data_IF_510635446305
#
_entry.id   IF_510635446305
#
_cell.length_a   1.000
_cell.length_b   1.000
_cell.length_c   1.000
_cell.angle_alpha   90.00
_cell.angle_beta   90.00
_cell.angle_gamma   90.00
#
_symmetry.space_group_name_H-M   'P 1'
#
loop_
_entity.id
_entity.type
_entity.pdbx_description
1 polymer ?
#
# COMPACT_ATOMS: atom_id res chain seq x y z
N UNK A 1 29.11 -8.62 -5.31
CA UNK A 1 27.94 -8.60 -6.04
C UNK A 1 26.79 -9.40 -5.28
N UNK A 2 26.81 -10.33 -4.87
CA UNK A 2 25.89 -11.78 -4.53
C UNK A 2 25.17 -10.99 -2.92
N UNK A 3 25.94 -9.99 -2.08
CA UNK A 3 25.06 -9.16 -1.01
C UNK A 3 24.12 -8.38 -1.71
N UNK A 4 24.69 -7.08 -2.05
CA UNK A 4 23.85 -6.22 -2.94
C UNK A 4 22.65 -6.74 -3.59
N UNK A 5 23.00 -8.08 -4.59
CA UNK A 5 21.44 -8.65 -4.95
C UNK A 5 20.78 -9.08 -3.57
N UNK A 6 21.46 -9.63 -3.01
CA UNK A 6 20.46 -10.22 -1.30
C UNK A 6 19.51 -8.91 -1.00
N UNK A 7 20.61 -7.69 -0.79
CA UNK A 7 20.32 -6.43 0.21
C UNK A 7 18.95 -6.39 -0.90
N UNK A 8 18.83 -5.94 -2.31
CA UNK A 8 17.60 -5.25 -3.10
C UNK A 8 16.51 -6.36 -3.04
N UNK A 9 16.80 -7.67 -3.17
CA UNK A 9 15.69 -8.62 -2.72
C UNK A 9 14.92 -8.71 -1.65
N UNK A 10 15.56 -8.37 -0.59
CA UNK A 10 14.95 -8.52 0.74
C UNK A 10 13.92 -6.99 0.98
N UNK A 11 14.57 -6.29 0.12
CA UNK A 11 14.33 -4.73 -0.23
C UNK A 11 12.86 -4.72 -0.77
N UNK A 12 12.82 -5.91 -1.60
CA UNK A 12 11.44 -5.86 -2.37
C UNK A 12 11.66 -4.82 -3.35
N UNK A 13 12.63 -4.29 -4.25
CA UNK A 13 12.61 -2.76 -5.01
C UNK A 13 11.53 -2.69 -5.60
N UNK A 14 10.76 -4.15 -6.53
CA UNK A 14 9.89 -4.03 -7.37
C UNK A 14 8.32 -3.15 -6.43
N UNK A 15 8.30 -3.78 -4.97
CA UNK A 15 6.81 -3.18 -4.55
C UNK A 15 7.80 -1.45 -3.88
N UNK A 16 8.83 -0.91 -3.88
CA UNK A 16 8.73 -0.07 -3.96
C UNK A 16 8.51 1.13 -4.78
N UNK A 17 8.63 0.11 -5.98
CA UNK A 17 8.73 1.46 -6.81
C UNK A 17 6.90 1.42 -7.20
N UNK A 18 6.11 0.55 -7.46
CA UNK A 18 5.16 0.14 -7.16
C UNK A 18 4.18 1.04 -6.19
N UNK A 19 4.92 1.32 -5.30
CA UNK A 19 3.74 1.94 -3.76
C UNK A 19 4.59 3.03 -3.78
N UNK A 20 5.40 4.23 -4.92
CA UNK A 20 5.26 5.20 -5.23
C UNK A 20 4.37 6.10 -5.26
N UNK A 21 3.73 5.80 -6.12
CA UNK A 21 2.04 6.61 -6.17
C UNK A 21 1.25 6.28 -5.27
N UNK A 22 0.91 5.80 -4.24
CA UNK A 22 0.59 5.93 -3.17
C UNK A 22 1.09 7.02 -2.19
N UNK A 23 1.88 7.60 -2.14
CA UNK A 23 2.76 8.37 -1.10
C UNK A 23 2.91 9.69 -1.92
N UNK A 24 2.58 9.95 -3.48
CA UNK A 24 2.29 10.84 -4.19
C UNK A 24 1.17 11.28 -4.56
N UNK A 25 0.48 10.50 -4.38
CA UNK A 25 -0.97 10.98 -4.52
C UNK A 25 -1.46 12.17 -3.16
N UNK A 26 -1.22 12.03 -2.24
CA UNK A 26 -1.86 13.01 -1.10
C UNK A 26 -1.13 14.56 -1.50
N UNK A 27 0.24 13.85 -1.64
CA UNK A 27 0.81 15.47 -2.43
C UNK A 27 -0.16 15.98 -3.31
N UNK A 28 -0.40 15.25 -4.28
CA UNK A 28 -0.87 15.72 -5.78
C UNK A 28 -2.30 16.41 -5.14
N UNK A 29 -2.87 15.95 -5.00
CA UNK A 29 -4.07 16.34 -4.18
C UNK A 29 -4.26 17.91 -3.44
N UNK A 30 -3.13 17.61 -2.70
CA UNK A 30 -3.22 18.79 -1.60
C UNK A 30 -2.46 19.79 -2.86
N UNK A 31 -1.73 19.41 -3.28
CA UNK A 31 -0.50 21.01 -3.99
C UNK A 31 -1.59 21.76 -5.23
N UNK A 32 -1.69 23.07 -4.86
CA UNK A 32 -1.95 24.02 -5.73
C UNK A 32 -1.34 24.54 -6.90
N UNK A 33 -0.27 24.18 -6.89
CA UNK A 33 1.01 24.74 -8.18
C UNK A 33 2.00 23.63 -8.01
N UNK A 34 2.93 23.14 -9.34
CA UNK A 34 3.73 22.53 -9.31
C UNK A 34 4.94 22.96 -8.36
N UNK A 35 5.35 24.17 -7.55
CA UNK A 35 6.52 23.91 -6.96
C UNK A 35 5.98 23.53 -5.19
N UNK A 36 4.69 22.96 -5.36
CA UNK A 36 4.31 22.52 -4.01
C UNK A 36 4.69 21.09 -4.08
N UNK A 37 5.10 20.45 -4.87
CA UNK A 37 5.81 19.19 -5.51
C UNK A 37 6.96 19.04 -4.66
N UNK A 38 8.05 20.25 -4.95
CA UNK A 38 9.12 20.14 -4.96
C UNK A 38 9.88 20.81 -3.56
N UNK A 39 9.22 21.12 -2.78
CA UNK A 39 9.45 21.31 -1.45
C UNK A 39 9.75 20.46 -0.78
N UNK A 40 11.38 20.77 0.26
CA UNK A 40 12.19 20.22 1.13
C UNK A 40 11.08 19.27 1.93
N UNK A 41 9.86 19.91 2.69
CA UNK A 41 9.42 18.44 3.09
C UNK A 41 8.59 17.94 2.51
N UNK A 42 8.47 17.76 1.05
CA UNK A 42 7.48 17.01 0.46
C UNK A 42 8.82 15.73 0.25
N UNK A 43 9.73 16.04 -0.57
CA UNK A 43 11.28 15.11 -0.67
C UNK A 43 11.47 14.52 0.94
N UNK A 44 11.41 15.17 1.99
CA UNK A 44 11.67 14.67 3.37
C UNK A 44 10.68 13.41 3.43
N UNK A 45 9.39 13.82 3.22
CA UNK A 45 8.28 12.80 3.65
C UNK A 45 8.42 11.28 2.47
N UNK A 46 8.34 11.94 0.98
CA UNK A 46 9.20 11.21 0.09
C UNK A 46 9.85 9.85 0.70
N UNK A 47 11.04 9.97 1.03
CA UNK A 47 12.31 9.63 1.44
C UNK A 47 11.55 8.42 2.65
N UNK A 48 11.14 9.62 3.45
CA UNK A 48 10.82 8.47 5.21
C UNK A 48 9.65 7.73 4.77
N UNK A 49 8.76 7.80 3.40
CA UNK A 49 7.93 6.97 3.11
C UNK A 49 8.97 5.70 2.24
N UNK A 50 9.51 5.79 1.62
CA UNK A 50 10.18 5.08 1.56
C UNK A 50 11.39 3.97 2.57
N UNK A 51 12.15 4.75 3.74
CA UNK A 51 12.38 4.49 4.66
C UNK A 51 11.80 3.46 5.50
N UNK A 52 10.65 3.71 5.61
CA UNK A 52 9.49 2.75 6.55
C UNK A 52 9.37 1.88 5.68
N UNK A 53 8.77 2.17 4.38
CA UNK A 53 8.57 0.63 3.43
C UNK A 53 9.52 -0.54 3.65
N UNK A 54 10.75 -0.26 3.30
CA UNK A 54 12.15 -0.82 3.44
C UNK A 54 11.91 -1.50 5.06
N UNK A 55 11.91 -0.97 5.67
CA UNK A 55 11.66 -1.53 7.39
C UNK A 55 10.91 -2.48 7.22
N UNK A 56 9.90 -2.06 6.94
CA UNK A 56 8.74 -3.62 6.85
C UNK A 56 8.72 -4.37 6.15
N UNK A 57 9.82 -4.18 4.96
CA UNK A 57 9.90 -5.63 4.20
C UNK A 57 11.20 -6.15 5.06
N UNK A 58 11.69 -5.78 5.56
CA UNK A 58 13.07 -6.33 5.74
C UNK A 58 12.66 -6.97 7.61
N UNK A 59 11.52 -6.52 8.17
CA UNK A 59 11.57 -6.93 9.47
C UNK A 59 10.64 -7.96 9.00
N UNK A 60 9.74 -8.28 8.08
CA UNK A 60 8.88 -9.35 7.39
C UNK A 60 9.84 -10.70 7.18
N UNK A 61 11.06 -9.79 6.36
CA UNK A 61 11.75 -11.33 6.02
C UNK A 61 12.25 -11.49 6.67
N UNK A 62 12.51 -10.87 8.19
CA UNK A 62 13.82 -11.08 9.29
C UNK A 62 12.87 -12.71 9.65
N UNK A 63 11.45 -12.25 10.11
CA UNK A 63 10.67 -13.25 10.91
C UNK A 63 9.77 -14.39 10.10
N UNK A 64 9.91 -14.27 9.21
CA UNK A 64 9.65 -15.84 7.93
C UNK A 64 10.50 -16.36 7.36
N UNK A 65 11.70 -16.24 8.02
CA UNK A 65 13.12 -16.89 7.36
C UNK A 65 12.38 -18.60 7.51
N UNK A 66 12.11 -18.89 8.69
CA UNK A 66 12.03 -20.37 8.60
C UNK A 66 10.71 -20.71 7.66
N UNK A 67 9.80 -19.91 7.33
CA UNK A 67 8.48 -20.21 6.68
C UNK A 67 8.89 -20.03 5.35
N UNK A 68 9.33 -19.15 5.01
CA UNK A 68 10.17 -18.86 3.79
C UNK A 68 11.14 -19.66 2.91
N UNK A 69 11.72 -20.63 4.18
CA UNK A 69 12.60 -21.53 3.49
C UNK A 69 11.97 -22.93 2.97
N UNK A 70 10.81 -22.79 3.43
CA UNK A 70 9.67 -23.76 3.22
C UNK A 70 9.39 -23.31 1.10
N UNK A 71 9.11 -22.25 1.42
CA UNK A 71 8.03 -22.00 0.52
C UNK A 71 8.37 -20.92 -0.84
N UNK A 72 9.57 -19.96 -0.61
CA UNK A 72 9.81 -18.93 -0.82
C UNK A 72 11.63 -18.54 -0.50
N UNK A 73 12.53 -20.15 -0.77
CA UNK A 73 13.91 -20.55 -0.86
C UNK A 73 14.40 -19.22 -0.98
N UNK A 74 14.60 -18.51 -1.98
CA UNK A 74 15.34 -17.34 -2.17
C UNK A 74 14.88 -16.40 -1.60
N UNK A 75 14.13 -16.06 -0.53
CA UNK A 75 14.07 -14.85 0.44
C UNK A 75 14.63 -15.11 1.63
N UNK A 76 14.72 -16.74 1.90
CA UNK A 76 15.44 -16.96 3.26
C UNK A 76 16.76 -17.06 2.63
N UNK A 77 17.32 -17.83 1.80
CA UNK A 77 18.90 -17.40 1.12
C UNK A 77 19.84 -16.46 1.41
N UNK A 78 18.86 -15.10 1.23
CA UNK A 78 19.26 -13.91 0.80
C UNK A 78 19.56 -13.42 2.49
N UNK A 79 18.34 -13.47 3.77
CA UNK A 79 18.63 -13.24 4.83
C UNK A 79 19.69 -13.59 4.99
N UNK A 80 20.20 -14.98 4.88
CA UNK A 80 20.56 -15.83 5.12
C UNK A 80 22.09 -15.41 4.58
N UNK A 81 22.40 -15.13 3.34
CA UNK A 81 23.64 -14.54 2.74
C UNK A 81 24.28 -13.44 3.45
N UNK A 82 23.07 -12.57 3.56
CA UNK A 82 23.64 -11.06 4.73
C UNK A 82 23.53 -11.55 5.81
N UNK A 83 23.00 -12.12 6.56
CA UNK A 83 23.57 -12.53 7.89
C UNK A 83 22.51 -12.31 8.61
N UNK A 84 21.88 -12.38 10.22
CA UNK A 84 20.57 -12.51 10.66
C UNK A 84 21.15 -11.39 11.31
N UNK A 85 22.41 -11.01 12.05
CA UNK A 85 22.73 -9.37 12.64
C UNK A 85 23.17 -8.47 11.59
N UNK A 86 23.77 -8.58 10.64
CA UNK A 86 23.49 -7.79 9.78
C UNK A 86 22.29 -7.01 9.18
N UNK A 87 21.01 -7.96 9.27
CA UNK A 87 19.67 -7.54 8.79
C UNK A 87 19.65 -6.69 9.87
N UNK A 88 19.32 -6.81 11.00
CA UNK A 88 19.07 -6.34 12.67
C UNK A 88 20.07 -4.80 12.40
N UNK A 89 20.85 -5.01 11.95
CA UNK A 89 21.42 -3.79 12.18
C UNK A 89 21.60 -2.76 10.97
N UNK A 90 20.97 -3.31 9.49
CA UNK A 90 20.25 -2.22 8.66
C UNK A 90 18.92 -1.97 9.45
N UNK A 91 18.56 -2.57 9.94
CA UNK A 91 16.48 -2.30 10.23
C UNK A 91 17.10 -0.97 11.43
N UNK A 92 17.70 -1.15 12.31
CA UNK A 92 18.32 -0.08 13.37
C UNK A 92 18.55 0.98 12.65
N UNK A 93 19.42 1.14 11.59
CA UNK A 93 20.08 2.32 11.39
C UNK A 93 18.29 2.71 10.32
N UNK A 94 17.94 2.28 9.71
CA UNK A 94 16.63 2.66 9.01
C UNK A 94 15.56 3.02 10.45
N UNK A 95 15.09 2.73 11.42
CA UNK A 95 14.61 3.02 12.22
C UNK A 95 14.89 4.48 12.92
N UNK A 96 15.96 4.18 13.07
CA UNK A 96 17.17 5.53 13.50
C UNK A 96 17.14 6.72 12.25
N UNK A 97 17.20 6.19 10.86
CA UNK A 97 17.13 7.47 9.85
C UNK A 97 15.48 7.67 9.71
N UNK A 98 14.19 7.07 9.99
CA UNK A 98 13.12 7.08 9.90
C UNK A 98 12.83 8.21 11.34
N UNK A 99 13.32 8.09 12.68
CA UNK A 99 13.21 8.82 13.44
C UNK A 99 13.72 10.39 13.40
N UNK A 100 14.66 10.43 12.77
CA UNK A 100 15.82 11.29 11.83
C UNK A 100 15.06 12.41 11.20
N UNK A 101 14.01 11.65 10.14
CA UNK A 101 13.27 12.31 9.36
C UNK A 101 11.99 12.85 10.06
N UNK A 102 11.28 11.99 10.53
CA UNK A 102 10.68 12.78 11.23
C UNK A 102 10.68 13.96 12.06
N UNK A 103 12.06 13.91 12.65
CA UNK A 103 12.18 15.01 13.65
C UNK A 103 12.45 16.37 12.45
N UNK A 104 13.20 16.12 11.93
CA UNK A 104 13.80 16.92 10.91
C UNK A 104 12.12 17.78 10.11
N UNK A 105 11.72 16.54 9.35
CA UNK A 105 10.19 17.25 9.15
C UNK A 105 9.77 18.30 10.27
N UNK A 106 9.30 18.12 11.58
CA UNK A 106 8.56 18.43 12.67
C UNK A 106 9.30 19.76 12.75
N UNK A 107 10.56 19.92 12.38
CA UNK A 107 11.56 20.97 12.95
C UNK A 107 11.22 21.90 12.01
N UNK A 108 11.09 21.49 10.40
CA UNK A 108 11.05 22.28 8.95
C UNK A 108 9.69 22.81 9.19
N UNK A 109 9.08 22.07 9.36
CA UNK A 109 7.01 22.71 9.14
C UNK A 109 6.61 22.93 10.42
N UNK A 110 7.03 22.71 11.47
CA UNK A 110 6.74 23.40 12.97
C UNK A 110 5.70 22.41 13.36
N UNK A 111 4.85 21.43 12.88
CA UNK A 111 3.81 21.21 12.72
C UNK A 111 3.67 19.27 13.37
N UNK A 112 2.92 18.95 14.30
CA UNK A 112 2.83 17.43 14.54
C UNK A 112 3.28 16.20 14.12
N UNK A 113 3.73 16.23 12.62
CA UNK A 113 3.38 14.89 11.89
C UNK A 113 4.47 13.91 12.67
N UNK A 114 5.24 14.16 13.81
CA UNK A 114 5.32 13.02 14.02
C UNK A 114 3.98 11.81 14.88
N UNK A 115 3.31 12.67 15.16
CA UNK A 115 2.41 11.52 15.05
C UNK A 115 1.57 10.22 13.56
N UNK A 116 1.67 10.77 12.81
CA UNK A 116 1.45 10.12 11.70
C UNK A 116 2.78 9.12 11.26
N UNK A 117 3.76 9.75 11.19
CA UNK A 117 5.09 8.95 10.92
C UNK A 117 5.29 8.00 12.48
N UNK A 118 4.97 8.09 13.20
CA UNK A 118 4.82 7.31 14.78
C UNK A 118 3.69 6.09 14.28
N UNK A 119 2.74 6.58 13.89
CA UNK A 119 1.76 5.13 13.23
C UNK A 119 2.38 4.40 12.39
N UNK A 120 2.75 4.81 10.88
CA UNK A 120 3.48 3.84 10.26
C UNK A 120 4.43 3.43 10.35
N UNK A 121 5.71 3.66 11.66
CA UNK A 121 6.28 3.01 11.88
C UNK A 121 5.44 1.50 12.49
N UNK A 122 4.69 2.17 13.97
CA UNK A 122 3.89 1.24 14.36
C UNK A 122 3.59 -0.26 14.03
N UNK A 123 3.17 0.75 12.76
CA UNK A 123 2.07 -0.76 11.73
C UNK A 123 3.12 -1.23 11.09
N UNK A 124 4.20 -1.20 10.57
CA UNK A 124 5.17 -1.90 9.83
C UNK A 124 5.67 -2.76 11.29
N UNK A 125 5.78 -2.25 11.94
CA UNK A 125 6.00 -3.44 13.09
C UNK A 125 5.48 -4.33 13.62
N UNK A 126 4.68 -3.86 14.10
CA UNK A 126 3.53 -4.80 14.62
C UNK A 126 2.81 -5.83 13.71
N UNK A 127 2.65 -5.55 12.56
CA UNK A 127 2.59 -6.52 11.39
C UNK A 127 3.47 -7.65 11.51
N UNK A 128 4.49 -7.55 11.44
CA UNK A 128 5.56 -8.90 11.56
C UNK A 128 6.35 -9.51 12.70
N UNK A 129 6.44 -8.48 13.43
CA UNK A 129 7.27 -8.68 15.30
C UNK A 129 6.75 -9.49 16.14
N UNK A 130 7.04 -10.12 16.56
CA UNK A 130 6.62 -10.22 17.74
C UNK A 130 6.96 -9.14 19.08
N UNK A 131 5.58 -9.08 20.06
CA UNK A 131 4.91 -10.15 20.62
C UNK A 131 3.77 -10.09 20.00
N UNK A 132 2.99 -8.95 19.05
CA UNK A 132 1.81 -9.12 18.15
C UNK A 132 1.63 -9.92 16.96
N UNK A 133 2.37 -9.36 16.19
CA UNK A 133 2.68 -10.07 14.73
C UNK A 133 1.02 -10.81 14.46
N UNK A 134 0.64 -9.48 14.00
CA UNK A 134 -0.56 -8.94 13.40
C UNK A 134 -1.14 -9.82 12.35
N UNK A 135 -0.34 -9.90 11.32
CA UNK A 135 -0.85 -10.79 10.06
C UNK A 135 -1.24 -12.23 10.74
N UNK A 136 -0.87 -13.10 11.55
CA UNK A 136 -1.30 -14.49 12.59
C UNK A 136 -2.46 -14.17 13.45
N UNK A 137 -3.17 -13.02 13.13
CA UNK A 137 -4.17 -12.86 14.16
C UNK A 137 -5.63 -12.90 13.47
N UNK A 138 -6.06 -13.77 12.17
CA UNK A 138 -7.39 -13.46 11.49
C UNK A 138 -8.12 -12.13 11.17
N UNK A 139 -9.15 -11.99 11.70
CA UNK A 139 -9.55 -10.66 11.57
C UNK A 139 -8.85 -9.30 11.72
N UNK A 140 -7.74 -9.44 12.28
CA UNK A 140 -6.84 -8.28 12.77
C UNK A 140 -5.63 -7.92 11.49
N UNK A 141 -5.44 -9.80 11.13
CA UNK A 141 -4.37 -9.27 10.25
C UNK A 141 -4.12 -8.32 8.88
N UNK A 142 -5.07 -7.99 8.03
CA UNK A 142 -5.27 -6.80 7.01
C UNK A 142 -5.14 -5.14 7.40
N UNK A 143 -5.04 -5.04 9.23
CA UNK A 143 -5.68 -3.84 9.55
C UNK A 143 -4.33 -2.95 9.79
N UNK A 144 -2.91 -3.54 9.69
CA UNK A 144 -1.49 -2.65 9.34
C UNK A 144 -1.11 -2.21 8.25
N UNK A 145 -1.48 -2.95 7.52
CA UNK A 145 -1.13 -3.28 5.67
C UNK A 145 -2.02 -1.57 5.24
N UNK A 146 -3.30 -1.98 5.70
CA UNK A 146 -4.52 -1.52 5.12
C UNK A 146 -4.17 0.57 5.64
N UNK A 147 -3.87 0.24 7.01
CA UNK A 147 -3.62 1.60 7.91
C UNK A 147 -2.08 1.44 7.59
N UNK A 148 -1.17 1.42 7.52
CA UNK A 148 -0.07 1.71 7.44
C UNK A 148 0.36 1.84 6.20
N UNK A 149 0.08 0.99 4.84
CA UNK A 149 0.75 1.33 3.55
C UNK A 149 -0.57 1.54 2.20
N UNK A 150 -1.65 1.69 2.55
CA UNK A 150 -2.33 2.37 2.15
C UNK A 150 -3.28 3.68 2.14
N UNK A 151 -3.38 3.78 3.89
CA UNK A 151 -4.27 4.93 4.15
C UNK A 151 -3.50 5.88 4.29
N UNK A 152 -2.28 5.81 5.32
CA UNK A 152 -1.38 7.09 6.54
C UNK A 152 -0.83 7.30 5.47
N UNK A 153 -0.26 6.77 4.04
CA UNK A 153 0.73 7.79 3.64
C UNK A 153 -0.07 8.83 2.30
N UNK A 154 -1.77 8.88 1.83
CA UNK A 154 -2.70 9.91 1.62
C UNK A 154 -2.44 11.00 3.16
N UNK A 155 -3.33 11.14 3.40
CA UNK A 155 -3.43 12.04 5.02
C UNK A 155 -2.11 12.76 4.99
N UNK A 156 -1.33 11.57 5.00
CA UNK A 156 0.23 12.57 5.82
C UNK A 156 0.42 13.59 4.02
N UNK A 157 1.06 12.92 3.04
CA UNK A 157 1.24 13.32 1.83
C UNK A 157 0.79 14.63 1.52
N UNK A 158 -0.06 14.59 1.88
CA UNK A 158 -1.33 15.63 1.82
C UNK A 158 -0.83 17.06 3.12
N UNK A 159 -0.65 16.97 4.72
CA UNK A 159 -0.06 17.51 5.62
C UNK A 159 0.97 17.84 5.42
N UNK A 160 2.19 17.41 4.72
CA UNK A 160 3.14 18.27 4.16
C UNK A 160 3.26 19.62 3.12
N UNK A 161 1.80 19.37 2.57
CA UNK A 161 1.52 20.47 1.50
C UNK A 161 0.84 21.73 1.99
N UNK A 162 -0.34 21.01 2.54
CA UNK A 162 -1.18 22.25 3.63
C UNK A 162 -1.13 22.53 5.22
N UNK A 163 -0.31 21.67 5.91
CA UNK A 163 -0.34 21.52 7.32
C UNK A 163 -1.15 21.69 8.31
N UNK A 164 -2.22 20.75 7.56
CA UNK A 164 -3.33 20.44 8.44
C UNK A 164 -3.85 18.97 7.17
N UNK A 165 -4.76 18.28 8.13
CA UNK A 165 -5.39 17.26 7.40
C UNK A 165 -6.87 17.72 7.12
N UNK A 166 -6.64 17.57 5.53
CA UNK A 166 -8.13 17.86 4.93
C UNK A 166 -8.85 16.56 5.13
N UNK A 167 -10.25 17.08 4.86
CA UNK A 167 -11.23 15.78 4.88
C UNK A 167 -11.05 15.11 3.33
N UNK A 168 -10.58 15.71 2.40
CA UNK A 168 -10.87 15.12 1.33
C UNK A 168 -9.41 13.87 1.64
N UNK A 169 -8.45 14.36 1.76
CA UNK A 169 -7.45 13.33 2.24
C UNK A 169 -7.61 12.20 2.59
N UNK A 170 -8.60 12.67 3.32
CA UNK A 170 -8.32 11.67 5.09
C UNK A 170 -9.62 10.42 3.92
N UNK A 171 -10.96 11.09 3.37
CA UNK A 171 -12.33 10.42 2.50
C UNK A 171 -10.97 9.74 1.33
N UNK A 172 -10.34 10.24 0.47
CA UNK A 172 -10.19 10.09 0.18
C UNK A 172 -8.63 8.15 0.13
N UNK A 173 -8.48 8.54 1.08
CA UNK A 173 -6.98 7.99 1.66
C UNK A 173 -7.75 6.68 2.20
N UNK A 174 -8.93 6.76 2.56
CA UNK A 174 -9.86 5.90 2.77
C UNK A 174 -10.16 4.62 1.63
N UNK A 175 -10.98 5.63 0.78
CA UNK A 175 -11.30 4.59 -0.54
C UNK A 175 -9.91 4.13 -1.07
N UNK A 176 -9.11 4.92 -1.65
CA UNK A 176 -7.97 4.46 -1.92
C UNK A 176 -7.44 2.87 -1.08
N UNK A 177 -7.77 2.99 0.40
CA UNK A 177 -6.95 1.75 1.25
C UNK A 177 -7.83 0.73 1.36
N UNK A 178 -9.20 0.81 0.54
CA UNK A 178 -10.01 -0.80 0.32
C UNK A 178 -9.98 -1.12 -0.98
N UNK A 179 -9.71 -0.08 -2.18
CA UNK A 179 -9.35 -0.52 -2.91
C UNK A 179 -7.98 -1.88 -3.05
N UNK A 180 -6.87 -0.96 -2.05
CA UNK A 180 -5.58 -1.69 -2.54
C UNK A 180 -5.90 -2.78 -1.54
N UNK A 181 -6.65 -2.98 -0.23
CA UNK A 181 -6.52 -3.84 0.25
C UNK A 181 -7.47 -4.69 -0.34
N UNK A 182 -8.47 -4.36 -1.13
CA UNK A 182 -9.41 -5.34 -1.50
C UNK A 182 -8.46 -6.51 -2.53
N UNK A 183 -7.57 -5.47 -3.43
CA UNK A 183 -6.35 -6.33 -4.38
C UNK A 183 -5.66 -7.44 -3.75
N UNK A 184 -5.08 -6.88 -2.88
CA UNK A 184 -4.51 -7.73 -1.29
C UNK A 184 -4.71 -8.79 -1.01
N UNK A 185 -6.09 -8.78 -1.03
CA UNK A 185 -6.56 -10.07 -0.22
C UNK A 185 -6.60 -11.27 -0.89
N UNK A 186 -6.14 -11.26 -2.53
CA UNK A 186 -5.72 -12.15 -3.24
C UNK A 186 -4.47 -13.26 -3.10
N UNK A 187 -3.68 -12.40 -2.36
CA UNK A 187 -2.31 -12.40 -1.27
C UNK A 187 -2.87 -13.68 -0.43
N UNK A 188 -3.92 -13.25 0.32
CA UNK A 188 -4.13 -14.10 1.16
C UNK A 188 -4.90 -15.35 1.20
N UNK A 189 -5.51 -15.88 -0.17
CA UNK A 189 -5.68 -16.52 -0.94
C UNK A 189 -5.06 -17.15 -1.49
N UNK A 190 -4.15 -17.13 -1.71
CA UNK A 190 -2.99 -17.91 -3.03
C UNK A 190 -1.87 -18.33 -1.97
N UNK A 191 -1.74 -17.75 -0.35
CA UNK A 191 -1.09 -17.98 0.11
C UNK A 191 -1.63 -19.08 1.43
N UNK A 192 -2.91 -19.64 1.46
CA UNK A 192 -3.72 -20.08 2.33
C UNK A 192 -3.73 -21.39 3.03
N UNK A 193 -2.83 -22.16 2.02
CA UNK A 193 -2.39 -23.83 2.31
C UNK A 193 -0.69 -23.30 3.04
N UNK A 194 -0.20 -22.33 2.49
CA UNK A 194 1.10 -21.95 2.83
C UNK A 194 1.47 -21.85 4.24
N UNK A 195 0.31 -20.48 4.42
CA UNK A 195 -0.08 -20.39 5.64
C UNK A 195 -0.45 -21.02 6.67
N UNK A 196 -1.44 -21.82 6.30
CA UNK A 196 -2.62 -23.01 7.50
C UNK A 196 -1.23 -24.09 7.91
N UNK A 197 -0.73 -24.07 7.35
CA UNK A 197 0.58 -25.18 7.68
C UNK A 197 1.66 -24.73 8.44
N UNK A 198 1.61 -23.26 8.52
CA UNK A 198 2.97 -22.32 9.06
C UNK A 198 2.33 -21.69 10.20
N UNK A 199 1.19 -22.20 10.73
CA UNK A 199 0.54 -21.87 11.97
C UNK A 199 -0.19 -20.14 11.98
N UNK A 200 -0.19 -19.74 10.88
CA UNK A 200 -0.74 -18.09 10.31
C UNK A 200 -2.04 -18.54 9.76
N UNK A 201 -2.70 -17.53 10.86
CA UNK A 201 -4.04 -17.15 11.01
C UNK A 201 -4.72 -15.96 9.97
N UNK A 202 -4.82 -15.99 8.83
CA UNK A 202 -5.04 -14.76 8.30
C UNK A 202 -6.80 -14.22 7.81
N UNK A 203 -7.57 -13.53 7.61
CA UNK A 203 -8.48 -13.43 7.62
C UNK A 203 -9.41 -14.45 6.65
N UNK A 204 -8.65 -14.84 5.54
CA UNK A 204 -8.65 -15.62 4.77
C UNK A 204 -9.26 -17.28 5.47
N UNK A 205 -8.25 -17.28 6.55
CA UNK A 205 -8.94 -18.69 7.42
C UNK A 205 -10.21 -18.42 8.33
N UNK A 206 -10.22 -17.47 8.85
CA UNK A 206 -11.43 -16.91 9.54
C UNK A 206 -12.98 -17.00 8.67
N UNK A 207 -12.70 -16.42 7.18
CA UNK A 207 -14.12 -16.04 6.54
C UNK A 207 -13.86 -17.25 5.61
N UNK A 208 -12.88 -17.67 5.30
CA UNK A 208 -12.93 -18.84 3.79
C UNK A 208 -12.50 -18.52 2.82
N UNK A 209 -12.08 -18.41 1.71
CA UNK A 209 -11.30 -18.09 0.69
C UNK A 209 -12.78 -17.47 -0.44
N UNK A 210 -14.01 -18.36 -0.43
CA UNK A 210 -15.01 -17.51 -1.46
C UNK A 210 -15.40 -16.39 -0.90
N UNK A 211 -15.27 -16.02 0.94
CA UNK A 211 -16.00 -14.83 1.67
C UNK A 211 -15.41 -13.94 1.44
N UNK A 212 -13.60 -13.71 1.42
CA UNK A 212 -12.72 -13.10 1.51
C UNK A 212 -12.87 -12.63 -0.22
N UNK A 213 -13.06 -13.18 -0.97
CA UNK A 213 -12.88 -12.73 -2.23
C UNK A 213 -14.34 -11.63 -2.52
N UNK A 214 -15.41 -12.21 -2.21
CA UNK A 214 -16.52 -11.13 -2.12
C UNK A 214 -16.21 -10.21 -1.52
N UNK A 215 -15.41 -9.90 0.10
CA UNK A 215 -14.98 -8.62 0.70
C UNK A 215 -14.38 -8.07 -0.38
N UNK A 216 -13.29 -8.77 -0.95
CA UNK A 216 -12.34 -7.97 -1.66
C UNK A 216 -12.84 -7.64 -2.84
N UNK A 217 -14.31 -7.50 -3.82
CA UNK A 217 -15.06 -6.86 -4.48
C UNK A 217 -15.85 -6.13 -4.24
N UNK A 218 -16.19 -5.84 -2.67
CA UNK A 218 -16.90 -5.32 -2.29
C UNK A 218 -15.86 -3.79 -1.54
N UNK A 219 -14.99 -4.36 -0.94
CA UNK A 219 -13.98 -3.25 -0.65
C UNK A 219 -13.08 -2.44 -2.35
N UNK A 220 -13.32 -3.28 -3.29
CA UNK A 220 -12.67 -2.83 -4.44
C UNK A 220 -14.06 -1.51 -5.13
N UNK A 221 -15.08 -2.48 -5.34
CA UNK A 221 -16.04 -1.38 -5.55
C UNK A 221 -16.28 -0.04 -4.91
N UNK A 222 -16.50 0.00 -3.44
CA UNK A 222 -16.65 1.05 -2.68
C UNK A 222 -15.57 1.59 -2.61
N UNK A 223 -14.57 1.45 -2.61
CA UNK A 223 -13.11 2.21 -2.25
C UNK A 223 -13.24 3.24 -3.95
N UNK A 224 -13.24 2.31 -5.01
CA UNK A 224 -13.50 2.71 -6.61
C UNK A 224 -14.27 3.88 -6.95
N UNK A 225 -15.69 3.07 -6.65
CA UNK A 225 -16.61 4.18 -6.24
C UNK A 225 -16.48 5.23 -6.12
N UNK A 226 -16.18 5.53 -4.67
CA UNK A 226 -16.22 7.05 -3.61
C UNK A 226 -14.60 7.55 -4.33
N UNK A 227 -13.57 6.90 -4.44
CA UNK A 227 -12.56 7.90 -5.15
C UNK A 227 -12.76 8.26 -6.07
N UNK A 228 -13.70 8.17 -7.38
CA UNK A 228 -13.96 8.42 -8.53
C UNK A 228 -15.38 9.61 -8.18
N UNK A 229 -15.95 9.57 -7.41
CA UNK A 229 -16.89 10.35 -7.12
C UNK A 229 -16.47 11.59 -6.16
N UNK A 230 -15.35 11.22 -5.42
CA UNK A 230 -14.57 12.62 -4.05
C UNK A 230 -14.34 13.38 -5.36
N UNK A 231 -13.50 12.83 -6.31
CA UNK A 231 -12.44 13.55 -7.61
C UNK A 231 -13.33 14.19 -8.16
N UNK A 232 -14.83 13.69 -8.94
CA UNK A 232 -15.50 14.17 -9.11
C UNK A 232 -16.27 15.82 -8.52
N UNK A 233 -16.59 15.61 -7.01
CA UNK A 233 -17.28 16.24 -6.23
C UNK A 233 -16.40 17.77 -6.68
N UNK A 234 -14.93 17.75 -6.23
CA UNK A 234 -13.85 18.27 -5.73
C UNK A 234 -14.13 19.30 -6.82
N UNK A 235 -13.89 18.77 -8.34
CA UNK A 235 -13.81 19.16 -9.58
C UNK A 235 -14.76 20.09 -9.64
N UNK A 236 -15.81 19.94 -9.72
CA UNK A 236 -17.25 20.42 -10.02
C UNK A 236 -17.44 22.17 -9.08
N UNK A 237 -16.76 21.52 -7.71
CA UNK A 237 -16.76 23.17 -6.75
C UNK A 237 -15.85 23.80 -6.94
N UNK A 238 -14.60 23.10 -7.12
CA UNK A 238 -13.38 24.45 -7.35
C UNK A 238 -13.16 25.21 -8.94
N UNK A 239 -13.69 24.45 -10.24
CA UNK A 239 -12.93 24.89 -11.43
C UNK A 239 -14.00 24.78 -12.83
N UNK A 240 -13.96 25.62 -13.52
CA UNK A 240 -14.22 25.72 -14.88
C UNK A 240 -13.78 24.34 -16.03
N UNK A 241 -14.01 23.52 -16.15
CA UNK A 241 -13.31 22.22 -16.99
C UNK A 241 -13.43 23.23 -18.35
N UNK A 242 -11.93 23.30 -18.96
CA UNK A 242 -11.88 23.35 -20.41
C UNK A 242 -12.35 22.42 -20.94
N UNK A 243 -12.38 22.58 -22.41
CA UNK A 243 -12.75 21.59 -23.65
C UNK A 243 -11.82 20.40 -23.54
N UNK A 244 -10.59 20.19 -23.36
CA UNK A 244 -9.72 19.66 -23.14
C UNK A 244 -9.31 18.52 -22.79
N UNK A 245 -8.82 19.19 -21.72
CA UNK A 245 -8.79 18.76 -19.85
C UNK A 245 -9.83 17.83 -20.26
N UNK A 246 -10.83 17.72 -20.23
CA UNK A 246 -12.07 17.48 -19.72
C UNK A 246 -12.51 16.10 -20.79
N UNK A 247 -12.14 15.58 -22.34
CA UNK A 247 -11.72 14.52 -23.09
C UNK A 247 -10.96 13.59 -21.98
N UNK A 248 -9.62 14.52 -21.59
CA UNK A 248 -8.69 13.25 -21.04
C UNK A 248 -9.51 12.86 -19.52
N UNK A 249 -9.88 13.65 -19.03
CA UNK A 249 -10.73 13.09 -17.38
C UNK A 249 -11.76 11.74 -17.81
N UNK A 250 -12.48 11.96 -18.63
CA UNK A 250 -13.38 11.06 -18.84
C UNK A 250 -12.72 10.24 -19.10
N UNK A 251 -11.83 10.10 -20.11
CA UNK A 251 -11.06 8.92 -20.72
C UNK A 251 -10.29 8.40 -19.81
N UNK A 252 -9.38 8.66 -18.65
CA UNK A 252 -8.81 8.19 -17.47
C UNK A 252 -9.92 7.73 -16.84
N UNK A 253 -11.45 8.41 -16.35
CA UNK A 253 -12.18 8.10 -15.44
C UNK A 253 -13.05 6.45 -15.67
N UNK A 254 -13.36 6.87 -17.34
CA UNK A 254 -13.52 5.41 -17.67
C UNK A 254 -12.54 4.66 -17.59
N UNK A 255 -11.14 4.48 -17.94
CA UNK A 255 -10.67 3.36 -17.71
C UNK A 255 -10.06 2.71 -16.87
N UNK A 256 -10.46 4.21 -15.74
CA UNK A 256 -10.25 3.68 -14.11
C UNK A 256 -11.13 2.49 -13.84
N UNK A 257 -12.79 3.12 -14.27
CA UNK A 257 -14.09 2.42 -14.14
C UNK A 257 -14.23 1.03 -14.32
N UNK A 258 -13.40 0.37 -15.69
CA UNK A 258 -13.26 -0.57 -16.65
C UNK A 258 -12.37 -1.45 -16.04
N UNK A 259 -11.39 -0.85 -15.42
CA UNK A 259 -10.40 -1.57 -14.60
C UNK A 259 -11.09 -2.11 -13.29
N UNK A 260 -11.73 -1.13 -12.14
CA UNK A 260 -12.44 -1.70 -11.26
C UNK A 260 -13.43 -3.07 -11.69
N UNK A 261 -14.18 -2.63 -12.51
CA UNK A 261 -15.23 -3.84 -13.16
C UNK A 261 -14.35 -4.72 -13.33
N UNK A 262 -13.60 -4.75 -14.03
CA UNK A 262 -12.31 -6.18 -14.61
C UNK A 262 -12.05 -6.99 -13.50
N UNK A 263 -11.89 -5.96 -12.06
CA UNK A 263 -11.13 -6.71 -11.08
C UNK A 263 -12.43 -7.57 -10.05
N UNK A 264 -13.28 -6.46 -9.94
CA UNK A 264 -14.37 -7.15 -9.34
C UNK A 264 -15.20 -8.38 -10.08
N UNK A 265 -15.46 -8.31 -11.59
CA UNK A 265 -15.63 -9.74 -12.13
C UNK A 265 -14.74 -10.79 -12.23
N UNK A 266 -13.35 -10.14 -12.02
CA UNK A 266 -12.54 -11.73 -11.53
C UNK A 266 -12.40 -12.41 -10.22
N UNK A 267 -12.85 -11.25 -9.55
CA UNK A 267 -12.84 -11.72 -7.91
C UNK A 267 -13.99 -12.76 -8.11
N UNK A 268 -15.71 -11.64 -8.48
CA UNK A 268 -16.81 -12.87 -8.35
C UNK A 268 -16.81 -13.93 -9.07
N UNK A 269 -15.90 -14.24 -10.56
CA UNK A 269 -15.72 -15.44 -10.77
C UNK A 269 -15.24 -16.51 -9.84
N UNK A 270 -13.70 -16.11 -9.17
CA UNK A 270 -13.39 -16.69 -8.85
C UNK A 270 -14.18 -17.56 -7.56
N UNK A 271 -14.98 -16.38 -6.43
CA UNK A 271 -15.24 -17.13 -5.94
C UNK A 271 -16.52 -17.73 -5.77
N UNK A 272 -16.76 -18.29 -7.19
CA UNK A 272 -17.83 -19.12 -7.68
C UNK A 272 -17.40 -20.40 -8.22
N UNK A 273 -15.95 -20.37 -8.40
CA UNK A 273 -15.56 -21.43 -9.09
C UNK A 273 -15.47 -22.77 -8.11
N UNK A 274 -15.20 -23.38 -8.84
CA UNK A 274 -15.43 -25.03 -7.92
C UNK A 274 -14.33 -25.09 -7.17
N UNK A 275 -13.19 -24.12 -7.71
CA UNK A 275 -12.29 -24.71 -6.84
C UNK A 275 -11.69 -23.36 -6.27
N UNK A 276 -11.93 -22.52 -5.69
CA UNK A 276 -11.43 -21.39 -5.29
C UNK A 276 -9.53 -21.01 -5.07
N UNK A 277 -9.22 -21.68 -4.50
CA UNK A 277 -8.05 -21.41 -4.14
C UNK A 277 -6.68 -21.35 -5.48
N UNK A 278 -6.98 -22.81 -6.26
CA UNK A 278 -6.56 -22.95 -7.60
C UNK A 278 -6.70 -21.75 -8.18
N UNK A 279 -7.97 -21.63 -8.40
CA UNK A 279 -8.72 -20.16 -9.19
C UNK A 279 -7.56 -18.84 -8.71
N UNK A 280 -7.55 -18.62 -7.18
CA UNK A 280 -7.00 -17.40 -6.59
C UNK A 280 -5.43 -17.85 -6.91
N UNK A 281 -4.49 -18.60 -7.06
CA UNK A 281 -3.20 -18.61 -7.44
C UNK A 281 -3.57 -18.49 -9.08
N UNK A 282 -3.99 -18.66 -9.63
CA UNK A 282 -4.41 -18.09 -11.11
C UNK A 282 -4.29 -16.12 -11.29
N UNK A 283 -5.03 -16.18 -10.73
CA UNK A 283 -5.50 -14.82 -10.99
C UNK A 283 -4.75 -13.81 -9.92
N UNK A 284 -3.55 -14.25 -9.14
CA UNK A 284 -2.79 -13.38 -8.72
C UNK A 284 -1.91 -12.92 -9.32
N UNK A 285 -1.78 -13.46 -10.16
CA UNK A 285 -0.08 -13.18 -12.13
C UNK A 285 -1.09 -11.62 -12.25
N UNK A 286 -2.51 -11.63 -12.14
CA UNK A 286 -2.58 -10.18 -12.55
C UNK A 286 -2.74 -9.32 -11.36
N UNK A 287 -2.33 -9.02 -10.34
CA UNK A 287 -2.17 -8.42 -9.16
C UNK A 287 -1.17 -7.24 -9.14
N UNK A 288 -0.10 -7.51 -9.89
CA UNK A 288 0.52 -6.37 -10.58
C UNK A 288 0.22 -5.37 -11.81
N UNK A 289 -0.77 -5.36 -12.42
CA UNK A 289 -1.93 -5.17 -13.22
C UNK A 289 -2.67 -4.27 -13.06
N UNK A 290 -3.38 -4.83 -11.70
CA UNK A 290 -4.78 -4.26 -10.99
C UNK A 290 -4.40 -3.05 -10.03
N UNK A 291 -2.71 -3.37 -9.59
CA UNK A 291 -2.52 -2.19 -8.58
C UNK A 291 -1.89 -1.30 -9.94
N UNK A 292 -1.72 -1.62 -10.81
CA UNK A 292 -1.10 -0.47 -11.98
C UNK A 292 -1.77 0.22 -12.51
N UNK A 293 -3.55 -0.31 -12.86
CA UNK A 293 -4.66 0.12 -13.72
C UNK A 293 -5.43 1.10 -12.82
N UNK A 294 -5.58 0.68 -11.33
CA UNK A 294 -5.88 1.28 -10.01
C UNK A 294 -5.07 2.75 -9.92
N UNK A 295 -4.04 2.22 -9.90
CA UNK A 295 -3.20 3.85 -8.88
C UNK A 295 -3.27 4.77 -10.23
N UNK A 296 -2.21 4.63 -10.84
CA UNK A 296 -1.90 5.64 -12.17
C UNK A 296 -3.03 6.35 -12.71
N UNK A 297 -4.14 5.95 -13.24
CA UNK A 297 -5.65 6.58 -13.44
C UNK A 297 -5.75 7.94 -12.40
N UNK A 298 -5.68 7.30 -10.87
CA UNK A 298 -6.52 8.14 -9.73
C UNK A 298 -5.35 8.83 -10.39
N UNK A 299 -3.93 9.06 -9.71
CA UNK A 299 -2.77 9.55 -10.12
C UNK A 299 -2.91 10.65 -10.72
N UNK A 300 -2.85 10.54 -11.82
CA UNK A 300 -3.33 11.35 -13.72
C UNK A 300 -4.60 11.65 -13.47
N UNK A 301 -5.62 11.32 -13.15
CA UNK A 301 -6.65 12.51 -13.24
C UNK A 301 -6.60 13.15 -11.63
N UNK A 302 -5.71 13.00 -10.57
CA UNK A 302 -5.79 14.30 -9.87
C UNK A 302 -4.35 15.24 -9.66
N UNK A 303 -3.90 14.70 -11.10
CA UNK A 303 -2.83 16.35 -11.52
C UNK A 303 -3.86 17.08 -12.42
N UNK A 304 -4.78 16.10 -13.16
CA UNK A 304 -5.08 16.75 -14.38
C UNK A 304 -6.39 17.90 -13.84
N UNK A 305 -7.08 17.52 -12.69
CA UNK A 305 -7.96 17.75 -11.76
C UNK A 305 -7.32 19.07 -10.66
#
# INVERSE_FOLDING_TARGET
MKRLKSFLLISRANIQIASLPTAVLGIILASRKWSDIFQIPVLLFILLFFVVLTFSCHINCLHDVEVDKKYKRYMSDAVQSLGISAVKKIMAVEIALACGLILLLCFVQREPIYVLGAIGILCAYIYSAPPLRVKKRGVLSPLPVMLGLYFLPIPAGGFVVTHHLTVLSLLFGFGYSLIMQGITFINTCEDYKEDESSGIQTLAHVLGIRRILLLAAFFVLVGGLGDILLLIFWKLRDHHLSLSPTIVVLALGIFFLLSIFSIIKSLFFTSRSQDPYRQSKQIAFQMPRWFLSTRYPLLLLSLIL
#
